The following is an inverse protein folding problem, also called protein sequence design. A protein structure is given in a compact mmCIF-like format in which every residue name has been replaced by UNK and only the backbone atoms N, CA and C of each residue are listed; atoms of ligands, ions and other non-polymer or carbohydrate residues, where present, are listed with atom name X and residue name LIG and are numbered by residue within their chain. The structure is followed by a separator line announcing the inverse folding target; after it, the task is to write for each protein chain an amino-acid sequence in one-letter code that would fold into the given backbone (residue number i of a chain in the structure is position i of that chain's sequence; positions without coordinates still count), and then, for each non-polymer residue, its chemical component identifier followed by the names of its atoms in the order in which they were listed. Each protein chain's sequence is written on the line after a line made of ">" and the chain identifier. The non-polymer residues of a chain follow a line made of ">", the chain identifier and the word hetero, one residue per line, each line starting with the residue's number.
data_IF_750508158108
#
_entry.id   IF_750508158108
#
_cell.length_a   1.000
_cell.length_b   1.000
_cell.length_c   1.000
_cell.angle_alpha   90.00
_cell.angle_beta   90.00
_cell.angle_gamma   90.00
#
_symmetry.space_group_name_H-M   'P 1'
#
loop_
_entity.id
_entity.type
_entity.pdbx_description
1 polymer ?
#
# COMPACT_ATOMS: atom_id res chain seq x y z
N UNK A 1 -2.92 -31.45 15.33
CA UNK A 1 -2.31 -29.87 15.29
C UNK A 1 -3.07 -29.58 14.10
N UNK A 2 -3.75 -28.67 14.55
CA UNK A 2 -4.38 -28.00 13.34
C UNK A 2 -3.43 -26.70 13.20
N UNK A 3 -2.81 -26.79 11.77
CA UNK A 3 -2.56 -25.50 11.80
C UNK A 3 -3.20 -24.16 10.88
N UNK A 4 -3.41 -23.29 11.72
CA UNK A 4 -4.06 -22.06 11.27
C UNK A 4 -3.21 -21.62 10.05
N UNK A 5 -3.89 -21.44 8.91
CA UNK A 5 -3.48 -20.70 7.59
C UNK A 5 -3.38 -19.13 7.93
N UNK A 6 -2.27 -18.57 7.86
CA UNK A 6 -3.00 -17.10 7.43
C UNK A 6 -3.51 -16.83 6.30
N UNK A 7 -4.70 -15.83 6.62
CA UNK A 7 -5.17 -15.51 5.72
C UNK A 7 -4.32 -14.47 4.59
N UNK A 8 -5.10 -15.37 3.14
CA UNK A 8 -3.98 -14.46 1.90
C UNK A 8 -4.54 -14.52 1.03
N UNK A 9 -5.08 -12.55 0.90
CA UNK A 9 -5.27 -12.11 -0.49
C UNK A 9 -4.69 -11.99 -1.69
N UNK A 10 -5.08 -12.35 -3.11
CA UNK A 10 -4.34 -12.16 -3.67
C UNK A 10 -5.19 -11.23 -5.00
N UNK A 11 -4.31 -9.94 -5.40
CA UNK A 11 -4.99 -8.83 -6.32
C UNK A 11 -3.91 -8.28 -7.50
N UNK A 12 -5.11 -8.39 -8.73
CA UNK A 12 -4.15 -8.04 -9.78
C UNK A 12 -3.31 -6.14 -9.70
N UNK A 13 -4.32 -5.58 -8.53
CA UNK A 13 -4.45 -4.08 -8.52
C UNK A 13 -4.60 -3.68 -7.19
N UNK A 14 -4.49 -2.80 -6.57
CA UNK A 14 -5.39 -1.98 -5.27
C UNK A 14 -5.72 -1.19 -5.51
N UNK A 15 -6.74 -0.56 -5.62
CA UNK A 15 -7.26 1.14 -5.32
C UNK A 15 -8.19 1.71 -3.74
N UNK A 16 -7.35 2.17 -3.31
CA UNK A 16 -8.01 2.59 -1.58
C UNK A 16 -8.23 3.87 -1.85
N UNK A 17 -9.63 4.41 -2.02
CA UNK A 17 -10.20 5.70 -1.77
C UNK A 17 -9.50 6.77 -2.64
N UNK A 18 -9.57 5.75 -4.30
CA UNK A 18 -9.36 6.46 -5.06
C UNK A 18 -10.15 7.66 -6.15
N UNK A 19 -11.34 8.11 -5.67
CA UNK A 19 -12.18 8.51 -6.07
C UNK A 19 -12.93 9.08 -4.90
N UNK A 20 -12.22 8.54 -3.64
CA UNK A 20 -13.36 9.28 -2.44
C UNK A 20 -12.38 8.49 -1.33
N UNK A 21 -12.99 8.04 -0.18
CA UNK A 21 -12.72 7.98 1.40
C UNK A 21 -12.62 6.19 1.23
N UNK A 22 -11.05 5.93 1.92
CA UNK A 22 -11.08 4.43 1.83
C UNK A 22 -9.88 4.19 2.86
N UNK A 23 -10.49 3.41 3.86
CA UNK A 23 -9.45 2.30 4.73
C UNK A 23 -9.24 0.90 4.60
N UNK A 24 -7.26 0.74 4.46
CA UNK A 24 -7.37 -0.78 4.31
C UNK A 24 -6.53 -0.94 5.33
N UNK A 25 -7.35 -2.09 6.78
CA UNK A 25 -6.09 -2.80 7.12
C UNK A 25 -5.42 -4.28 6.51
N UNK A 26 -4.09 -3.96 7.06
CA UNK A 26 -3.92 -5.20 6.56
C UNK A 26 -3.07 -5.74 8.39
N UNK A 27 -3.56 -6.38 9.03
CA UNK A 27 -2.98 -6.68 10.11
C UNK A 27 -2.97 -8.47 11.02
N UNK A 28 -2.72 -8.53 11.92
CA UNK A 28 -2.96 -9.98 12.55
C UNK A 28 -2.21 -10.94 11.76
N UNK A 29 -0.75 -10.80 10.94
CA UNK A 29 -0.46 -11.71 10.28
C UNK A 29 -0.72 -12.26 8.69
N UNK A 30 -1.96 -11.27 8.38
CA UNK A 30 -2.81 -10.93 7.24
C UNK A 30 -1.90 -10.43 5.97
N UNK A 31 -2.08 -11.46 4.80
CA UNK A 31 -0.94 -11.27 3.95
C UNK A 31 -1.71 -10.93 2.43
N UNK A 32 -1.33 -9.52 1.71
CA UNK A 32 -2.02 -8.92 0.76
C UNK A 32 -0.79 -9.02 -0.35
N UNK A 33 -0.90 -9.68 -0.99
CA UNK A 33 -0.09 -10.06 -2.47
C UNK A 33 -0.74 -9.30 -3.57
N UNK A 34 -0.45 -8.44 -4.13
CA UNK A 34 -0.40 -7.44 -5.26
C UNK A 34 0.22 -7.66 -6.56
N UNK A 35 -0.33 -8.07 -7.32
CA UNK A 35 0.96 -8.29 -8.79
C UNK A 35 1.26 -7.00 -9.80
N UNK A 36 0.81 -6.18 -9.57
CA UNK A 36 0.97 -4.85 -10.01
C UNK A 36 0.49 -3.65 -9.24
N UNK A 37 0.35 -2.54 -9.86
CA UNK A 37 0.81 -1.40 -8.94
C UNK A 37 -0.48 -1.47 -8.12
N UNK A 38 -0.53 -0.14 -6.77
CA UNK A 38 -1.27 0.18 -6.10
C UNK A 38 -1.82 1.87 -5.93
N UNK A 39 -2.91 2.24 -5.93
CA UNK A 39 -3.08 3.91 -5.72
C UNK A 39 -4.01 3.89 -4.37
N UNK A 40 -3.44 4.84 -3.85
CA UNK A 40 -4.10 5.43 -2.16
C UNK A 40 -4.24 6.98 -2.37
N UNK A 41 -5.38 7.44 -1.87
CA UNK A 41 -5.74 8.38 -2.24
C UNK A 41 -5.58 9.83 -3.40
N UNK A 42 -5.81 8.87 -4.34
CA UNK A 42 -5.00 9.55 -5.68
C UNK A 42 -5.75 11.00 -6.25
N UNK A 43 -7.14 10.89 -6.66
CA UNK A 43 -7.68 12.16 -6.88
C UNK A 43 -8.24 13.14 -6.16
N UNK A 44 -8.79 14.16 -7.11
CA UNK A 44 -8.83 15.25 -6.07
C UNK A 44 -10.18 15.28 -5.07
N UNK A 45 -9.79 15.73 -4.18
CA UNK A 45 -10.83 15.31 -2.93
C UNK A 45 -11.02 13.98 -2.45
N UNK A 46 -9.63 13.07 -2.41
CA UNK A 46 -9.80 11.60 -2.49
C UNK A 46 -9.23 11.88 -1.13
N UNK A 47 -9.40 10.80 -0.48
CA UNK A 47 -8.63 10.42 0.79
C UNK A 47 -8.39 8.78 1.40
N UNK A 48 -7.16 8.42 0.91
CA UNK A 48 -7.36 6.69 1.49
C UNK A 48 -6.10 6.46 2.53
N UNK A 49 -6.43 5.93 3.01
CA UNK A 49 -5.72 5.33 4.36
C UNK A 49 -5.33 3.91 4.21
N UNK A 50 -4.04 3.21 4.33
CA UNK A 50 -3.57 2.19 4.37
C UNK A 50 -2.97 1.92 5.88
N UNK A 51 -3.36 0.64 6.54
CA UNK A 51 -2.79 0.39 7.75
C UNK A 51 -1.89 -0.77 7.83
N UNK A 52 -0.71 -1.18 8.17
CA UNK A 52 -0.09 -2.13 7.97
C UNK A 52 0.77 -2.25 9.24
N UNK A 53 -0.30 -3.03 9.94
CA UNK A 53 0.02 -3.42 11.70
C UNK A 53 0.12 -4.59 11.94
N UNK A 54 0.50 -5.12 13.07
CA UNK A 54 0.49 -6.56 13.74
C UNK A 54 1.00 -7.48 13.20
N UNK A 55 2.21 -7.37 12.11
CA UNK A 55 2.41 -8.57 11.14
C UNK A 55 2.01 -9.14 10.14
N UNK A 56 0.92 -7.67 9.66
CA UNK A 56 0.34 -7.55 8.58
C UNK A 56 1.21 -7.62 7.27
N UNK A 57 1.41 -8.23 6.39
CA UNK A 57 2.18 -8.02 5.53
C UNK A 57 1.29 -7.82 3.75
N UNK A 58 1.64 -6.27 3.06
CA UNK A 58 1.44 -6.09 2.20
C UNK A 58 2.65 -6.57 1.04
N UNK A 59 2.71 -7.17 -0.20
CA UNK A 59 3.64 -7.67 -0.96
C UNK A 59 3.47 -7.87 -1.97
N UNK A 60 4.52 -6.73 -2.96
CA UNK A 60 3.93 -6.46 -4.44
C UNK A 60 5.18 -8.15 -5.37
N UNK A 61 4.38 -8.89 -5.68
CA UNK A 61 4.94 -9.88 -6.43
C UNK A 61 5.12 -9.40 -7.73
N UNK A 62 5.06 -8.88 -8.22
CA UNK A 62 5.66 -8.19 -9.97
C UNK A 62 7.05 -8.49 -10.29
N UNK A 63 7.45 -8.73 -10.97
CA UNK A 63 9.13 -8.54 -11.26
C UNK A 63 9.46 -7.54 -12.13
N UNK A 64 8.82 -6.85 -13.02
CA UNK A 64 9.03 -6.27 -13.69
C UNK A 64 9.24 -4.79 -12.98
N UNK A 65 9.68 -3.81 -13.76
CA UNK A 65 10.05 -2.25 -13.21
C UNK A 65 9.06 -1.40 -13.47
N UNK A 66 8.09 -1.47 -14.08
CA UNK A 66 6.81 -1.22 -14.35
C UNK A 66 5.66 -1.39 -13.99
N UNK A 67 5.64 -2.48 -12.35
CA UNK A 67 4.46 -3.07 -12.24
C UNK A 67 4.94 -3.06 -10.55
N UNK A 68 5.66 -2.61 -9.68
CA UNK A 68 5.86 -2.30 -8.42
C UNK A 68 5.64 -1.39 -7.67
N UNK A 69 4.98 -0.30 -8.23
CA UNK A 69 4.25 0.83 -7.53
C UNK A 69 3.73 1.08 -6.52
N UNK A 70 3.53 1.84 -5.74
CA UNK A 70 2.74 2.62 -4.55
C UNK A 70 2.57 3.87 -5.39
N UNK A 71 1.41 4.77 -5.98
CA UNK A 71 0.72 5.99 -5.52
C UNK A 71 0.31 5.78 -4.66
N UNK A 72 0.83 7.17 -3.25
CA UNK A 72 -0.14 7.34 -2.06
C UNK A 72 0.12 8.74 -1.96
N UNK A 73 -0.83 9.51 -2.44
CA UNK A 73 -1.07 10.76 -2.71
C UNK A 73 -0.81 11.52 -4.23
N UNK A 74 -1.93 11.76 -4.68
CA UNK A 74 -1.26 12.56 -6.17
C UNK A 74 -1.99 13.76 -6.33
N UNK A 75 -3.27 14.16 -6.81
CA UNK A 75 -4.38 15.30 -6.83
C UNK A 75 -4.74 15.07 -5.13
N UNK A 76 -5.08 13.56 -4.54
CA UNK A 76 -5.86 14.06 -3.15
C UNK A 76 -5.23 13.42 -2.37
N UNK A 77 -4.91 12.86 -1.27
CA UNK A 77 -4.31 12.91 0.19
C UNK A 77 -4.17 11.34 0.44
N UNK A 78 -2.88 10.58 0.29
CA UNK A 78 -3.04 9.16 0.84
C UNK A 78 -2.13 9.18 1.69
N UNK A 79 -2.52 8.25 2.29
CA UNK A 79 -1.30 7.81 3.49
C UNK A 79 -1.16 6.42 4.14
N UNK A 80 0.30 6.02 4.15
CA UNK A 80 0.18 4.38 4.36
C UNK A 80 1.04 4.75 5.61
N UNK A 81 0.39 4.00 6.93
CA UNK A 81 1.05 3.37 8.33
C UNK A 81 1.81 2.35 8.48
N UNK A 82 2.82 1.95 8.74
CA UNK A 82 3.38 0.77 9.31
C UNK A 82 3.62 0.84 10.28
N UNK A 83 3.40 0.03 11.33
CA UNK A 83 4.03 -0.37 12.82
C UNK A 83 3.66 -1.45 13.06
N UNK A 84 4.07 -1.40 14.49
CA UNK A 84 4.01 -3.20 15.14
C UNK A 84 4.44 -4.29 14.35
N UNK A 85 5.87 -4.17 13.77
CA UNK A 85 5.84 -5.32 12.71
C UNK A 85 5.80 -5.57 11.58
N UNK A 86 4.63 -4.70 10.96
CA UNK A 86 3.64 -4.49 9.88
C UNK A 86 4.90 -4.47 8.45
N UNK A 87 5.04 -5.36 7.76
CA UNK A 87 5.81 -5.27 6.26
C UNK A 87 5.17 -4.75 5.05
N UNK A 88 5.51 -3.57 4.28
CA UNK A 88 5.22 -3.62 2.85
C UNK A 88 6.85 -3.91 1.81
N UNK A 89 6.35 -4.65 1.14
CA UNK A 89 7.47 -4.86 -0.12
C UNK A 89 7.30 -4.80 -1.32
N UNK A 90 7.55 -3.71 -1.43
CA UNK A 90 7.15 -3.31 -2.91
C UNK A 90 8.78 -3.25 -3.64
N UNK A 91 8.92 -2.93 -4.79
CA UNK A 91 9.95 -2.37 -5.95
C UNK A 91 10.34 -0.96 -5.74
N UNK A 92 9.64 -0.42 -6.19
CA UNK A 92 9.87 1.39 -6.05
C UNK A 92 8.99 2.34 -5.41
N UNK A 93 9.33 3.25 -4.79
CA UNK A 93 7.82 3.92 -3.80
C UNK A 93 8.07 4.68 -4.81
N UNK A 94 7.19 5.82 -5.27
CA UNK A 94 6.42 7.13 -5.45
C UNK A 94 5.49 7.81 -4.48
N UNK A 95 5.86 8.72 -3.60
CA UNK A 95 5.11 9.86 -2.95
C UNK A 95 4.80 10.91 -3.83
N UNK A 96 3.99 11.18 -4.24
CA UNK A 96 3.91 12.69 -4.78
C UNK A 96 3.61 14.19 -4.07
N UNK A 97 4.80 14.24 -4.47
CA UNK A 97 4.54 15.68 -3.69
C UNK A 97 5.17 16.50 -4.82
N UNK A 98 4.41 17.67 -5.75
CA UNK A 98 5.03 18.36 -6.84
C UNK A 98 6.40 19.62 -6.64
N UNK A 99 5.88 19.74 -5.12
CA UNK A 99 7.11 20.66 -4.36
C UNK A 99 7.98 19.98 -3.66
N UNK A 100 8.87 18.76 -3.81
CA UNK A 100 10.15 18.23 -3.41
C UNK A 100 10.53 17.08 -3.39
N UNK A 101 11.39 17.32 -4.24
CA UNK A 101 12.08 16.33 -5.64
C UNK A 101 13.54 16.24 -4.55
N UNK A 102 13.67 16.47 -3.58
CA UNK A 102 14.83 16.54 -2.62
C UNK A 102 15.35 15.71 -1.10
N UNK A 103 14.05 14.86 -0.69
CA UNK A 103 14.11 14.18 0.07
C UNK A 103 13.94 12.45 0.17
N UNK A 104 14.57 11.66 -0.31
CA UNK A 104 14.47 10.36 0.01
C UNK A 104 14.75 10.55 1.92
N UNK A 105 13.50 10.23 2.32
CA UNK A 105 12.91 10.12 4.18
C UNK A 105 11.78 9.41 3.91
N UNK A 106 11.27 8.37 4.61
CA UNK A 106 10.46 8.12 4.93
C UNK A 106 9.00 9.02 5.44
N UNK A 107 8.29 9.19 5.17
CA UNK A 107 6.60 9.20 5.80
C UNK A 107 6.39 8.07 6.98
#
# INVERSE_FOLDING_TARGET
>A
MCRIKTPVITVRRLYNGYFGNGTLNISNNGLINNKEYSLVGVQDGSHGVVNVTDKGHWNFLGTGEAFRYIYIGDAGDGELNVSREGKVDFGNYHCGDERNRHRQHYC
#
